data_IF_851208778434
#
_entry.id   IF_851208778434
#
_cell.length_a   1.000
_cell.length_b   1.000
_cell.length_c   1.000
_cell.angle_alpha   90.00
_cell.angle_beta   90.00
_cell.angle_gamma   90.00
#
_symmetry.space_group_name_H-M   'P 1'
#
loop_
_entity.id
_entity.type
_entity.pdbx_description
1 polymer ?
#
# COMPACT_ATOMS: atom_id res chain seq x y z
N UNK A 1 14.05 -13.35 62.02
CA UNK A 1 15.24 -12.70 61.79
C UNK A 1 15.55 -11.83 62.70
N UNK A 2 15.00 -10.76 63.37
CA UNK A 2 15.49 -10.09 64.15
C UNK A 2 16.80 -10.39 64.74
N UNK A 3 16.26 -11.21 65.65
CA UNK A 3 17.86 -11.91 66.69
C UNK A 3 19.00 -12.30 66.10
N UNK A 4 19.00 -12.51 64.57
CA UNK A 4 20.14 -12.88 63.92
C UNK A 4 20.58 -11.62 63.39
N UNK A 5 19.86 -10.81 63.39
CA UNK A 5 20.87 -9.19 63.03
C UNK A 5 21.39 -8.79 64.34
N UNK A 6 21.03 -8.70 65.28
CA UNK A 6 21.55 -8.16 66.61
C UNK A 6 23.11 -8.47 66.75
N UNK A 7 22.87 -10.11 66.91
CA UNK A 7 24.52 -10.32 66.40
C UNK A 7 25.29 -10.55 65.74
N UNK A 8 25.23 -10.22 65.02
CA UNK A 8 26.56 -9.52 63.57
C UNK A 8 27.08 -8.72 64.14
N UNK A 9 28.63 -8.31 64.22
CA UNK A 9 29.45 -7.64 64.13
C UNK A 9 29.08 -6.85 63.20
N UNK A 10 29.96 -5.61 63.72
CA UNK A 10 29.51 -4.04 63.48
C UNK A 10 29.88 -4.21 61.67
N UNK A 11 31.31 -4.61 61.65
CA UNK A 11 31.69 -4.23 60.55
C UNK A 11 30.28 -5.19 59.10
N UNK A 12 29.96 -6.63 59.59
CA UNK A 12 28.63 -6.94 58.81
C UNK A 12 27.73 -6.20 58.93
N UNK A 13 27.00 -5.47 59.72
CA UNK A 13 26.18 -5.00 59.67
C UNK A 13 26.11 -3.56 58.76
N UNK A 14 26.81 -3.14 58.40
CA UNK A 14 27.75 -1.87 57.44
C UNK A 14 27.56 -2.57 56.36
N UNK A 15 28.21 -3.99 55.99
CA UNK A 15 27.93 -4.99 54.77
C UNK A 15 26.51 -5.13 54.09
N UNK A 16 25.66 -5.56 55.35
CA UNK A 16 24.69 -6.34 54.96
C UNK A 16 23.53 -4.50 54.45
N UNK A 17 23.72 -2.95 54.92
CA UNK A 17 23.27 -1.97 54.91
C UNK A 17 23.59 -1.54 53.57
N UNK A 18 24.87 -1.85 53.20
CA UNK A 18 24.97 -1.34 51.72
C UNK A 18 24.77 -1.65 50.77
N UNK A 19 24.34 -3.04 51.22
CA UNK A 19 24.27 -4.41 49.93
C UNK A 19 22.75 -3.91 49.73
N UNK A 20 21.84 -3.64 50.90
CA UNK A 20 20.27 -3.20 50.67
C UNK A 20 19.79 -2.08 50.31
N UNK A 21 20.93 -1.11 50.55
CA UNK A 21 20.85 0.50 49.49
C UNK A 21 20.99 0.39 48.13
N UNK A 22 22.00 -0.44 48.09
CA UNK A 22 22.63 -1.20 46.30
C UNK A 22 21.30 -1.33 46.06
N UNK A 23 20.98 -2.95 45.99
CA UNK A 23 19.19 -3.41 45.61
C UNK A 23 18.38 -2.69 45.13
N UNK A 24 18.02 -1.36 46.32
CA UNK A 24 17.23 -0.24 46.65
C UNK A 24 17.47 0.59 45.04
N UNK A 25 18.60 1.07 44.85
CA UNK A 25 18.82 1.92 44.23
C UNK A 25 18.78 1.49 42.54
N UNK A 26 19.31 0.12 42.43
CA UNK A 26 18.92 -0.98 41.31
C UNK A 26 17.42 -0.68 41.08
N UNK A 27 16.34 -1.23 41.86
CA UNK A 27 15.36 -1.86 41.38
C UNK A 27 14.43 -0.57 41.14
N UNK A 28 15.17 0.97 41.18
CA UNK A 28 14.41 2.27 41.56
C UNK A 28 14.57 2.69 40.12
N UNK A 29 16.41 3.00 39.40
CA UNK A 29 16.44 3.16 38.26
C UNK A 29 15.80 1.90 37.43
N UNK A 30 15.63 0.74 37.56
CA UNK A 30 15.39 -0.12 36.75
C UNK A 30 13.39 0.16 36.68
N UNK A 31 12.91 0.34 37.75
CA UNK A 31 11.87 0.85 37.18
C UNK A 31 11.67 2.18 36.17
N UNK A 32 12.57 3.06 36.69
CA UNK A 32 12.29 4.40 35.89
C UNK A 32 12.90 4.12 34.88
N UNK A 33 13.36 3.73 34.06
CA UNK A 33 14.08 2.95 32.70
C UNK A 33 13.05 2.32 32.08
N UNK A 34 12.61 1.20 32.66
CA UNK A 34 11.51 0.49 32.07
C UNK A 34 9.89 1.85 31.94
N UNK A 35 9.56 2.21 32.52
CA UNK A 35 8.33 3.64 32.14
C UNK A 35 8.76 4.63 30.92
N UNK A 36 10.32 5.00 30.94
CA UNK A 36 10.82 5.78 30.19
C UNK A 36 10.54 5.16 28.49
N UNK A 37 11.49 3.91 28.63
CA UNK A 37 10.93 2.72 27.47
C UNK A 37 9.93 2.65 26.74
N UNK A 38 8.47 1.84 27.77
CA UNK A 38 7.78 1.93 27.80
C UNK A 38 6.90 3.41 26.52
N UNK A 39 7.22 4.35 27.75
CA UNK A 39 6.72 5.34 26.50
C UNK A 39 7.13 6.15 25.07
N UNK A 40 8.40 6.05 24.98
CA UNK A 40 9.24 6.02 24.19
C UNK A 40 8.45 5.00 22.94
N UNK A 41 8.08 3.62 23.41
CA UNK A 41 7.89 2.67 22.40
C UNK A 41 6.42 2.96 21.82
N UNK A 42 5.54 3.33 22.88
CA UNK A 42 4.42 4.22 22.34
C UNK A 42 4.37 5.23 21.55
N UNK A 43 5.14 6.14 21.53
CA UNK A 43 5.23 7.69 21.12
C UNK A 43 5.56 7.05 19.40
N UNK A 44 6.94 6.01 19.68
CA UNK A 44 7.81 5.40 18.08
C UNK A 44 6.73 4.54 17.77
N UNK A 45 5.74 3.58 17.93
CA UNK A 45 4.91 2.86 17.58
C UNK A 45 3.59 4.13 16.29
N UNK A 46 3.24 5.15 17.54
CA UNK A 46 2.01 5.82 16.78
C UNK A 46 2.45 6.35 15.56
N UNK A 47 3.79 7.42 15.71
CA UNK A 47 4.34 8.00 14.69
C UNK A 47 4.87 7.02 13.61
N UNK A 48 5.20 6.02 13.90
CA UNK A 48 5.63 4.99 12.69
C UNK A 48 3.57 4.44 11.94
N UNK A 49 2.91 4.45 12.55
CA UNK A 49 1.54 4.61 12.62
C UNK A 49 1.06 5.54 11.23
N UNK A 50 1.15 6.43 11.77
CA UNK A 50 1.06 7.87 11.18
C UNK A 50 1.30 8.26 10.04
N UNK A 51 2.75 7.80 10.11
CA UNK A 51 3.97 8.27 8.81
C UNK A 51 3.57 7.02 7.86
N UNK A 52 3.55 5.78 8.20
CA UNK A 52 2.65 4.75 7.04
C UNK A 52 1.58 4.93 6.32
N UNK A 53 0.15 5.24 7.16
CA UNK A 53 -0.64 5.45 6.76
C UNK A 53 -0.61 6.73 5.94
N UNK A 54 0.12 7.67 6.01
CA UNK A 54 0.18 8.78 5.06
C UNK A 54 1.09 8.30 3.93
N UNK A 55 2.00 7.44 3.78
CA UNK A 55 2.66 6.77 2.84
C UNK A 55 1.69 6.26 2.14
N UNK A 56 1.14 5.33 2.66
CA UNK A 56 -0.19 4.66 1.58
C UNK A 56 -0.87 5.70 0.92
N UNK A 57 -1.95 6.38 1.48
CA UNK A 57 -2.79 7.09 1.25
C UNK A 57 -2.01 8.31 -0.07
N UNK A 58 -0.76 8.47 0.15
CA UNK A 58 0.27 9.33 -1.09
C UNK A 58 0.80 8.51 -2.21
N UNK A 59 0.80 7.09 -1.81
CA UNK A 59 1.37 6.22 -3.33
C UNK A 59 -0.37 5.84 -3.52
N UNK A 60 -1.32 5.76 -3.48
CA UNK A 60 -3.06 5.17 -3.41
C UNK A 60 -3.31 6.48 -4.36
N UNK A 61 -3.15 7.47 -3.90
CA UNK A 61 -3.57 8.82 -5.02
C UNK A 61 -2.46 8.81 -6.36
N UNK A 62 -0.89 8.91 -6.20
CA UNK A 62 0.10 8.85 -6.83
C UNK A 62 -0.67 8.16 -7.81
N UNK A 63 -1.24 6.72 -7.53
CA UNK A 63 -1.62 5.90 -8.63
C UNK A 63 -2.67 6.20 -9.12
N UNK A 64 -3.60 6.32 -8.38
CA UNK A 64 -4.42 6.89 -9.03
C UNK A 64 -4.67 7.82 -10.03
N UNK A 65 -3.83 8.57 -10.17
CA UNK A 65 -3.21 10.21 -10.79
C UNK A 65 -2.92 9.11 -11.94
N UNK A 66 -2.06 8.47 -11.95
CA UNK A 66 -1.08 7.78 -13.18
C UNK A 66 -2.54 6.87 -14.01
N UNK A 67 -3.11 6.19 -13.20
CA UNK A 67 -4.37 5.98 -13.36
C UNK A 67 -5.25 6.55 -14.57
N UNK A 68 -5.58 7.74 -14.09
CA UNK A 68 -6.26 8.55 -14.65
C UNK A 68 -5.37 9.19 -15.89
N UNK A 69 -3.92 9.77 -15.60
CA UNK A 69 -3.30 10.10 -17.15
C UNK A 69 -3.51 8.59 -18.31
N UNK A 70 -3.18 7.57 -18.00
CA UNK A 70 -3.00 6.69 -18.69
C UNK A 70 -4.27 6.20 -19.38
N UNK A 71 -5.15 6.56 -18.54
CA UNK A 71 -7.09 6.22 -19.23
C UNK A 71 -7.37 7.38 -20.63
N UNK A 72 -6.61 8.87 -20.37
CA UNK A 72 -6.87 9.91 -20.79
C UNK A 72 -5.39 9.81 -22.10
N UNK A 73 -4.25 9.60 -22.14
CA UNK A 73 -3.58 9.40 -22.53
C UNK A 73 -4.05 8.37 -24.04
N UNK A 74 -4.42 7.39 -23.29
CA UNK A 74 -4.73 6.13 -23.92
C UNK A 74 -6.16 7.00 -25.11
N UNK A 75 -6.77 7.19 -24.73
CA UNK A 75 -8.36 7.61 -25.53
C UNK A 75 -7.98 8.54 -26.41
N UNK A 76 -7.12 9.49 -26.32
CA UNK A 76 -6.29 10.14 -27.02
C UNK A 76 -5.77 9.80 -28.61
N UNK A 77 -5.01 8.71 -27.67
CA UNK A 77 -4.34 8.15 -29.42
C UNK A 77 -5.49 7.56 -30.62
N UNK A 78 -5.02 8.28 -31.63
CA UNK A 78 -5.48 8.00 -33.11
C UNK A 78 -5.83 6.95 -32.96
N UNK A 79 -4.55 5.82 -32.94
CA UNK A 79 -4.82 4.15 -33.30
C UNK A 79 -5.93 3.53 -32.01
N UNK A 80 -6.06 3.95 -31.04
CA UNK A 80 -6.76 3.59 -29.91
C UNK A 80 -8.52 4.01 -30.79
N UNK A 81 -8.47 5.10 -30.86
CA UNK A 81 -9.58 5.49 -31.36
C UNK A 81 -9.80 5.02 -32.37
N UNK A 82 -9.25 4.43 -33.68
CA UNK A 82 -9.45 4.17 -34.90
C UNK A 82 -10.26 2.21 -34.73
N UNK A 83 -9.30 1.72 -33.63
CA UNK A 83 -9.74 0.65 -33.37
C UNK A 83 -11.04 0.76 -32.37
N UNK A 84 -11.21 1.66 -32.08
CA UNK A 84 -13.00 1.51 -31.31
C UNK A 84 -14.18 2.72 -32.38
N UNK A 85 -13.64 3.49 -33.37
CA UNK A 85 -14.88 3.35 -34.71
C UNK A 85 -14.89 2.73 -35.70
N UNK A 86 -14.30 1.61 -35.33
CA UNK A 86 -13.95 0.78 -36.53
C UNK A 86 -14.74 -0.35 -36.70
N UNK A 87 -15.96 -0.09 -38.29
CA UNK A 87 -16.87 -1.29 -38.07
C UNK A 87 -16.47 -2.54 -38.22
N UNK A 88 -15.19 -2.78 -38.78
CA UNK A 88 -14.46 -3.96 -38.35
C UNK A 88 -13.23 -4.09 -38.30
N UNK A 89 -12.27 -5.17 -37.42
CA UNK A 89 -10.63 -5.05 -37.06
C UNK A 89 -9.84 -5.36 -37.73
N UNK A 90 -9.34 -4.83 -38.02
CA UNK A 90 -8.20 -5.96 -39.08
C UNK A 90 -7.01 -6.05 -38.32
N UNK A 91 -5.96 -7.33 -38.34
CA UNK A 91 -4.71 -7.18 -37.12
C UNK A 91 -3.87 -6.25 -37.11
N UNK A 92 -3.83 -5.60 -38.19
CA UNK A 92 -2.57 -4.29 -38.04
C UNK A 92 -3.06 -3.38 -37.24
N UNK A 93 -4.55 -2.93 -37.21
CA UNK A 93 -5.07 -2.16 -36.52
C UNK A 93 -4.89 -2.52 -34.87
N UNK A 94 -5.29 -3.53 -34.71
CA UNK A 94 -5.25 -4.24 -33.61
C UNK A 94 -3.89 -4.38 -33.08
N UNK A 95 -3.01 -4.59 -33.70
CA UNK A 95 -1.59 -4.66 -33.56
C UNK A 95 -0.97 -3.19 -33.03
N UNK A 96 -1.38 -1.96 -33.96
CA UNK A 96 -0.98 -1.08 -33.52
C UNK A 96 -1.44 -0.36 -31.94
N UNK A 97 -2.50 -0.09 -32.13
CA UNK A 97 -2.91 0.30 -30.60
C UNK A 97 -2.52 -0.36 -29.59
N UNK A 98 -2.28 -1.93 -29.68
CA UNK A 98 -1.54 -2.32 -28.16
C UNK A 98 -0.39 -1.94 -28.40
N UNK A 99 0.18 -1.58 -29.55
CA UNK A 99 1.35 -1.15 -29.39
C UNK A 99 1.39 0.58 -28.37
N UNK A 100 0.99 0.81 -28.99
CA UNK A 100 0.94 2.69 -28.50
C UNK A 100 0.13 2.34 -26.72
N UNK A 101 -0.21 1.42 -26.82
CA UNK A 101 -0.46 1.20 -25.05
C UNK A 101 0.34 1.41 -24.16
N UNK A 102 1.33 -0.01 -24.77
CA UNK A 102 2.26 -0.42 -24.45
C UNK A 102 3.45 0.21 -24.15
N UNK A 103 3.31 1.32 -25.00
CA UNK A 103 4.35 2.69 -24.88
C UNK A 103 4.02 3.51 -23.69
N UNK A 104 2.61 3.72 -23.98
CA UNK A 104 2.39 5.05 -22.79
C UNK A 104 2.49 4.20 -21.20
N UNK A 105 2.26 2.76 -21.16
CA UNK A 105 2.50 1.70 -20.29
C UNK A 105 4.21 1.82 -19.42
N UNK A 106 4.83 2.09 -20.31
CA UNK A 106 6.35 1.79 -20.17
C UNK A 106 6.44 3.22 -19.80
N UNK A 107 6.37 4.64 -20.40
CA UNK A 107 6.62 5.71 -20.01
C UNK A 107 6.18 5.84 -18.55
N UNK A 108 5.06 5.56 -18.00
CA UNK A 108 5.01 5.76 -16.70
C UNK A 108 5.16 4.49 -15.83
N UNK A 109 6.08 3.59 -16.31
CA UNK A 109 6.99 2.90 -15.56
C UNK A 109 5.92 1.93 -14.95
N UNK A 110 4.82 1.19 -15.53
CA UNK A 110 3.87 0.66 -14.60
C UNK A 110 3.64 -0.90 -15.31
N UNK A 111 3.50 -1.71 -14.22
CA UNK A 111 3.45 -3.17 -14.75
C UNK A 111 1.60 -3.04 -14.48
N UNK A 112 1.07 -2.75 -15.37
CA UNK A 112 -0.93 -3.02 -15.54
C UNK A 112 -0.98 -3.22 -16.70
N UNK A 113 -1.79 -4.18 -16.39
CA UNK A 113 -3.03 -4.73 -17.67
C UNK A 113 -4.06 -4.04 -17.70
N UNK A 114 -4.02 -3.26 -19.22
CA UNK A 114 -5.28 -2.38 -19.72
C UNK A 114 -6.18 -3.38 -20.57
N UNK A 115 -7.21 -3.33 -20.43
CA UNK A 115 -8.33 -3.89 -21.13
C UNK A 115 -9.11 -2.80 -21.67
N UNK A 116 -9.55 -2.67 -22.83
CA UNK A 116 -10.41 -1.77 -23.84
C UNK A 116 -11.22 -2.75 -24.32
N UNK A 117 -12.78 -2.26 -23.95
CA UNK A 117 -13.80 -2.86 -24.70
C UNK A 117 -14.71 -2.26 -25.25
N UNK A 118 -15.19 -2.88 -26.23
CA UNK A 118 -16.08 -2.50 -27.30
C UNK A 118 -17.37 -2.78 -26.84
N UNK A 119 -18.33 -1.87 -27.20
CA UNK A 119 -19.72 -2.33 -27.01
C UNK A 119 -20.25 -3.48 -27.67
N UNK A 120 -19.60 -3.77 -29.06
CA UNK A 120 -20.34 -4.97 -29.56
C UNK A 120 -19.29 -6.19 -29.28
N UNK A 121 -18.43 -6.19 -27.77
CA UNK A 121 -18.04 -7.14 -27.50
C UNK A 121 -16.12 -7.60 -27.97
N UNK A 122 -15.85 -6.21 -28.86
CA UNK A 122 -14.37 -6.48 -29.32
C UNK A 122 -13.63 -6.25 -28.13
N UNK A 123 -12.03 -6.79 -27.80
CA UNK A 123 -11.39 -5.98 -26.52
C UNK A 123 -10.08 -5.87 -27.32
N UNK A 124 -9.47 -5.27 -26.65
CA UNK A 124 -7.65 -5.02 -26.75
C UNK A 124 -7.26 -5.55 -25.35
N UNK A 125 -6.22 -6.52 -25.30
CA UNK A 125 -5.88 -6.43 -23.91
C UNK A 125 -4.04 -6.81 -23.81
N UNK A 126 -3.22 -6.14 -23.02
CA UNK A 126 -2.00 -5.74 -22.71
C UNK A 126 -1.32 -6.95 -22.15
N UNK A 127 -1.98 -7.56 -21.64
CA UNK A 127 -1.45 -8.61 -20.45
C UNK A 127 -1.20 -9.73 -21.31
N UNK A 128 0.03 -9.96 -20.42
CA UNK A 128 0.17 -11.82 -21.08
C UNK A 128 -0.62 -12.66 -20.27
N UNK A 129 -1.09 -12.53 -19.11
CA UNK A 129 -2.30 -13.44 -18.04
C UNK A 129 -3.64 -13.50 -18.79
N UNK A 130 -3.96 -12.93 -19.33
CA UNK A 130 -5.35 -12.64 -19.82
C UNK A 130 -5.79 -13.43 -21.23
N UNK A 131 -5.96 -14.77 -21.47
CA UNK A 131 -6.11 -15.12 -22.50
C UNK A 131 -7.31 -15.13 -22.95
N UNK A 132 -8.32 -14.99 -22.22
CA UNK A 132 -10.13 -14.63 -22.66
C UNK A 132 -10.97 -13.55 -21.74
N UNK A 133 -11.73 -12.35 -22.21
CA UNK A 133 -12.24 -11.64 -21.41
C UNK A 133 -13.43 -12.40 -21.29
N UNK A 134 -13.94 -12.60 -20.82
CA UNK A 134 -16.01 -12.72 -20.79
C UNK A 134 -16.62 -11.27 -20.81
N UNK A 135 -16.51 -11.07 -22.24
CA UNK A 135 -17.28 -9.98 -22.60
C UNK A 135 -18.41 -10.02 -22.10
N UNK A 136 -19.53 -11.18 -21.91
CA UNK A 136 -20.59 -10.92 -21.70
C UNK A 136 -21.33 -10.70 -19.91
N UNK A 137 -20.17 -11.62 -19.07
CA UNK A 137 -20.02 -11.53 -17.52
C UNK A 137 -20.10 -9.68 -16.98
N UNK A 138 -18.93 -8.74 -18.35
CA UNK A 138 -19.12 -7.61 -17.72
C UNK A 138 -20.00 -6.37 -18.21
N UNK A 139 -20.46 -6.88 -19.62
CA UNK A 139 -21.71 -6.41 -20.00
C UNK A 139 -23.27 -6.43 -18.69
N UNK A 140 -22.95 -7.50 -18.10
CA UNK A 140 -24.15 -7.57 -16.95
C UNK A 140 -24.15 -6.94 -15.74
N UNK A 141 -22.72 -6.86 -15.16
CA UNK A 141 -22.48 -6.20 -14.23
C UNK A 141 -22.72 -4.81 -14.43
N UNK A 142 -23.67 -4.34 -13.15
CA UNK A 142 -24.24 -3.29 -12.34
C UNK A 142 -23.26 -2.29 -12.20
N UNK A 143 -21.80 -2.32 -12.44
CA UNK A 143 -20.89 -0.88 -12.27
C UNK A 143 -20.84 -0.48 -13.48
N UNK A 144 -21.06 -1.18 -14.35
CA UNK A 144 -21.20 -0.82 -15.94
C UNK A 144 -22.06 0.41 -16.31
N UNK A 145 -23.39 -0.54 -16.06
CA UNK A 145 -24.44 1.12 -15.71
C UNK A 145 -24.57 2.07 -15.31
N UNK A 146 -23.81 1.69 -14.00
CA UNK A 146 -23.58 3.24 -13.03
C UNK A 146 -22.76 3.72 -13.81
N UNK A 147 -21.75 3.55 -14.46
CA UNK A 147 -20.24 4.55 -14.80
C UNK A 147 -21.23 4.71 -16.13
N UNK A 148 -22.28 4.11 -17.06
CA UNK A 148 -22.70 4.67 -18.48
C UNK A 148 -23.54 5.83 -17.87
N UNK A 149 -24.31 5.39 -16.78
CA UNK A 149 -25.52 6.71 -16.52
C UNK A 149 -24.85 7.66 -16.26
N UNK A 150 -23.22 7.60 -15.67
CA UNK A 150 -22.42 9.17 -14.95
C UNK A 150 -22.16 9.06 -16.51
N UNK A 151 -22.16 9.14 -17.88
CA UNK A 151 -21.51 9.65 -19.04
C UNK A 151 -19.76 10.33 -19.06
N UNK A 152 -19.05 9.34 -17.84
CA UNK A 152 -17.30 9.57 -17.90
C UNK A 152 -17.07 10.57 -17.15
N UNK A 153 -18.15 11.08 -16.30
CA UNK A 153 -17.63 12.10 -15.10
C UNK A 153 -17.17 11.68 -13.37
#
# INVERSE_FOLDING_TARGET
>A
MKKRFLSLGLREKIQFLFLCTMIVCILFCSGIFYLILENQMQQSIADKEISNRTAISNNLDSTMKSINSISRLTMLRSTVRTFLLAESNSTPRTRNALQEIHDILNTFNLSCNVVILRMDGQYLNTGPGITYVNTDKIFETEWLDEVMAQKGK
#
